data_IF_557849868719
#
_entry.id   IF_557849868719
#
_cell.length_a   1.000
_cell.length_b   1.000
_cell.length_c   1.000
_cell.angle_alpha   90.00
_cell.angle_beta   90.00
_cell.angle_gamma   90.00
#
_symmetry.space_group_name_H-M   'P 1'
#
loop_
_entity.id
_entity.type
_entity.pdbx_description
1 polymer ?
#
# COMPACT_ATOMS: atom_id res chain seq x y z
N UNK A 1 15.30 -17.55 18.50
CA UNK A 1 14.35 -17.71 19.25
C UNK A 1 13.16 -17.21 18.83
N UNK A 2 11.70 -17.45 19.05
CA UNK A 2 10.82 -16.77 18.87
C UNK A 2 9.95 -16.62 20.36
N UNK A 3 9.94 -15.03 20.87
CA UNK A 3 9.23 -14.79 21.69
C UNK A 3 8.03 -14.12 21.74
N UNK A 4 6.94 -14.42 22.69
CA UNK A 4 5.35 -13.74 22.91
C UNK A 4 5.90 -12.77 23.73
N UNK A 5 4.25 -11.91 24.14
CA UNK A 5 4.59 -10.54 24.63
C UNK A 5 5.14 -10.30 26.10
N UNK A 6 5.14 -11.69 26.26
CA UNK A 6 5.13 -12.14 27.86
C UNK A 6 6.74 -12.41 28.18
N UNK A 7 6.70 -12.99 27.33
CA UNK A 7 8.87 -13.08 27.25
C UNK A 7 9.43 -12.02 26.79
N UNK A 8 9.24 -10.78 26.15
CA UNK A 8 10.07 -10.27 24.88
C UNK A 8 10.85 -9.61 25.58
N UNK A 9 11.92 -9.71 25.00
CA UNK A 9 13.73 -8.88 26.18
C UNK A 9 13.56 -7.79 26.09
N UNK A 10 12.76 -6.92 25.05
CA UNK A 10 12.74 -5.35 24.28
C UNK A 10 11.29 -5.12 24.24
N UNK A 11 10.75 -3.13 24.45
CA UNK A 11 9.66 -3.63 24.21
C UNK A 11 9.85 -3.06 22.55
N UNK A 12 8.27 -3.52 22.16
CA UNK A 12 8.01 -3.63 20.54
C UNK A 12 7.96 -2.16 19.75
N UNK A 13 8.47 -1.35 19.88
CA UNK A 13 8.79 0.14 19.60
C UNK A 13 10.03 -0.09 18.91
N UNK A 14 11.37 -1.09 19.69
CA UNK A 14 12.32 -1.34 19.63
C UNK A 14 12.68 -2.59 18.61
N UNK A 15 11.93 -3.45 17.78
CA UNK A 15 12.04 -4.54 17.49
C UNK A 15 12.41 -4.20 15.56
N UNK A 16 13.28 -4.54 15.29
CA UNK A 16 13.36 -3.93 13.81
C UNK A 16 12.07 -4.72 13.01
N UNK A 17 11.51 -3.51 12.36
CA UNK A 17 10.59 -4.32 11.14
C UNK A 17 11.55 -5.46 9.95
N UNK A 18 12.47 -5.05 8.94
CA UNK A 18 12.89 -5.82 8.40
C UNK A 18 12.69 -7.13 8.71
N UNK A 19 13.27 -7.20 10.18
CA UNK A 19 13.88 -8.60 10.65
C UNK A 19 12.58 -9.53 10.59
N UNK A 20 11.52 -8.51 11.58
CA UNK A 20 9.90 -9.71 12.04
C UNK A 20 9.52 -9.82 10.67
N UNK A 21 9.20 -8.86 9.25
CA UNK A 21 8.83 -9.33 8.08
C UNK A 21 9.47 -10.45 7.23
N UNK A 22 11.16 -10.14 7.28
CA UNK A 22 11.69 -10.96 6.34
C UNK A 22 12.11 -12.20 6.73
N UNK A 23 11.26 -12.84 7.80
CA UNK A 23 11.79 -14.04 8.46
C UNK A 23 13.02 -13.84 9.39
N UNK A 24 13.53 -13.13 9.78
CA UNK A 24 14.83 -12.91 10.33
C UNK A 24 15.89 -12.26 9.75
N UNK A 25 15.77 -11.32 8.71
CA UNK A 25 16.74 -10.95 8.08
C UNK A 25 16.31 -9.55 7.76
N UNK A 26 17.40 -8.82 8.77
CA UNK A 26 17.60 -7.43 8.17
C UNK A 26 18.35 -6.92 7.19
N UNK A 27 18.07 -6.35 6.21
CA UNK A 27 19.40 -5.49 5.28
C UNK A 27 20.27 -4.42 5.84
N UNK A 28 19.74 -4.11 6.94
CA UNK A 28 20.47 -3.08 7.41
C UNK A 28 22.11 -3.27 7.58
N UNK A 29 23.01 -2.46 7.34
CA UNK A 29 25.02 -3.06 7.91
C UNK A 29 25.12 -2.71 9.50
N UNK A 30 24.35 -1.62 9.76
CA UNK A 30 24.04 -1.40 11.41
C UNK A 30 22.89 -1.15 10.98
N UNK A 31 22.27 -1.68 12.51
CA UNK A 31 20.97 -1.69 12.66
C UNK A 31 20.83 -0.83 14.62
N UNK A 32 19.94 -0.16 14.97
CA UNK A 32 19.68 0.01 16.56
C UNK A 32 18.80 -0.52 16.98
N UNK A 33 18.01 -0.99 16.01
CA UNK A 33 16.42 -1.63 16.46
C UNK A 33 17.43 -3.34 16.81
N UNK A 34 16.26 -4.29 17.54
CA UNK A 34 16.50 -5.19 18.36
C UNK A 34 16.00 -6.06 17.34
N UNK A 35 16.59 -7.39 16.69
CA UNK A 35 16.81 -8.57 15.80
C UNK A 35 16.12 -9.63 17.14
N UNK A 36 14.41 -9.72 16.70
CA UNK A 36 13.59 -10.76 17.85
C UNK A 36 12.90 -11.11 16.92
N UNK A 37 12.87 -12.61 16.91
CA UNK A 37 11.73 -13.03 16.41
C UNK A 37 10.14 -13.36 17.05
N UNK A 38 9.62 -12.40 16.57
CA UNK A 38 8.14 -12.66 17.63
C UNK A 38 6.83 -13.30 17.03
N UNK A 39 5.91 -13.78 17.77
CA UNK A 39 5.11 -14.82 17.40
C UNK A 39 3.63 -14.54 18.30
N UNK A 40 2.70 -15.26 18.02
CA UNK A 40 1.17 -14.93 18.81
C UNK A 40 1.24 -13.72 19.07
N UNK A 41 0.38 -13.15 20.09
CA UNK A 41 0.19 -11.47 20.85
C UNK A 41 1.09 -10.15 20.45
N UNK A 42 2.01 -10.70 20.42
CA UNK A 42 3.51 -9.69 20.54
C UNK A 42 3.40 -9.73 18.82
N UNK A 43 3.68 -10.45 17.85
CA UNK A 43 3.12 -10.37 16.93
C UNK A 43 1.87 -9.82 16.10
N UNK A 44 0.50 -10.09 16.71
CA UNK A 44 -0.73 -9.25 16.53
C UNK A 44 -0.36 -7.71 16.72
N UNK A 45 0.24 -7.62 18.12
CA UNK A 45 0.32 -6.29 18.23
C UNK A 45 1.39 -5.28 17.56
N UNK A 46 2.38 -5.48 17.00
CA UNK A 46 3.24 -4.94 16.04
C UNK A 46 2.61 -5.02 15.13
N UNK A 47 1.95 -5.86 13.96
CA UNK A 47 1.15 -5.62 13.24
C UNK A 47 0.00 -4.51 13.22
N UNK A 48 -0.34 -4.14 14.10
CA UNK A 48 -1.46 -3.17 14.67
C UNK A 48 -0.37 -1.77 15.04
N UNK A 49 0.16 -1.59 15.61
CA UNK A 49 1.18 -0.19 15.76
C UNK A 49 2.00 -0.04 14.34
N UNK A 50 2.52 -1.29 13.51
CA UNK A 50 2.75 -0.69 12.27
C UNK A 50 1.93 0.09 11.21
N UNK A 51 0.71 -0.48 11.48
CA UNK A 51 -0.34 0.08 10.45
C UNK A 51 -0.54 1.26 11.01
N UNK A 52 -0.76 1.55 12.19
CA UNK A 52 -1.35 3.16 12.58
C UNK A 52 -0.14 3.80 12.31
N UNK A 53 1.48 3.73 12.03
CA UNK A 53 2.38 4.47 12.17
C UNK A 53 2.52 4.88 10.33
N UNK A 54 2.07 3.57 10.13
CA UNK A 54 2.15 3.98 8.44
C UNK A 54 0.70 4.94 8.10
N UNK A 55 -0.16 4.91 8.18
CA UNK A 55 -1.45 5.42 8.11
C UNK A 55 -1.04 6.86 8.82
N UNK A 56 -0.73 6.93 9.85
CA UNK A 56 -0.37 8.57 10.28
C UNK A 56 0.47 9.09 9.67
N UNK A 57 1.40 8.14 9.15
CA UNK A 57 3.00 9.00 8.19
C UNK A 57 2.23 9.37 6.67
N UNK A 58 1.45 8.78 6.60
CA UNK A 58 0.59 8.70 4.75
C UNK A 58 -0.42 9.43 4.65
N UNK A 59 -1.18 10.08 6.12
CA UNK A 59 -2.22 10.94 6.44
C UNK A 59 -1.81 12.32 5.71
N UNK A 60 -2.14 12.96 4.61
CA UNK A 60 -1.82 14.55 4.34
C UNK A 60 -2.76 15.34 5.42
N UNK A 61 -1.84 16.56 5.22
CA UNK A 61 -2.61 17.35 6.84
C UNK A 61 -4.40 17.93 6.18
N UNK A 62 -4.24 18.03 4.86
CA UNK A 62 -5.37 18.45 3.76
C UNK A 62 -6.05 17.76 2.59
N UNK A 63 -5.90 16.09 3.33
CA UNK A 63 -6.81 15.19 2.84
C UNK A 63 -8.07 14.98 3.61
N UNK A 64 -8.80 15.43 3.09
CA UNK A 64 -10.25 15.18 3.35
C UNK A 64 -11.39 13.94 3.29
N UNK A 65 -10.53 12.87 2.94
CA UNK A 65 -10.98 11.81 2.98
C UNK A 65 -10.79 10.54 3.81
N UNK A 66 -11.55 9.97 4.27
CA UNK A 66 -11.24 8.94 4.99
C UNK A 66 -10.70 7.86 4.61
N UNK A 67 -9.86 6.97 5.50
CA UNK A 67 -8.60 5.89 4.65
C UNK A 67 -10.05 4.65 3.85
N UNK A 68 -11.02 4.45 4.87
CA UNK A 68 -12.01 3.32 4.43
C UNK A 68 -12.88 3.99 2.70
N UNK A 69 -12.35 5.25 2.85
CA UNK A 69 -12.84 5.91 1.43
C UNK A 69 -12.41 5.78 0.13
N UNK A 70 -11.17 5.51 0.55
CA UNK A 70 -9.84 5.53 -0.49
C UNK A 70 -9.60 3.96 -0.96
N UNK A 71 -10.15 4.55 -2.67
CA UNK A 71 -9.80 2.96 -3.62
C UNK A 71 -8.14 2.40 -2.78
N UNK A 72 -8.23 1.20 -3.63
CA UNK A 72 -6.44 0.66 -3.39
C UNK A 72 -5.44 1.58 -4.64
N UNK A 73 -4.71 1.59 -4.11
CA UNK A 73 -3.50 1.97 -5.21
C UNK A 73 -3.40 0.97 -6.42
N UNK A 74 -3.86 -0.34 -6.63
CA UNK A 74 -3.95 -0.90 -7.71
C UNK A 74 -4.84 -0.61 -8.67
N UNK A 75 -6.30 -0.20 -8.04
CA UNK A 75 -7.63 0.29 -8.79
C UNK A 75 -7.22 1.74 -9.20
N UNK A 76 -5.90 2.14 -9.86
CA UNK A 76 -6.03 3.74 -10.00
C UNK A 76 -6.37 4.01 -11.23
N UNK A 77 -6.19 2.87 -11.92
CA UNK A 77 -6.10 2.90 -13.26
C UNK A 77 -7.25 2.93 -13.90
N UNK A 78 -8.61 1.83 -13.25
CA UNK A 78 -10.15 1.70 -13.66
C UNK A 78 -10.54 2.88 -12.71
N UNK A 79 -10.30 3.53 -11.62
CA UNK A 79 -11.12 4.68 -11.09
C UNK A 79 -10.59 6.02 -12.54
N UNK A 80 -9.76 6.07 -12.76
CA UNK A 80 -9.32 6.98 -13.61
C UNK A 80 -9.74 6.64 -15.03
N UNK A 81 -10.22 5.48 -15.98
CA UNK A 81 -11.09 5.10 -16.91
C UNK A 81 -12.18 5.72 -16.07
N UNK A 82 -12.92 5.07 -15.55
CA UNK A 82 -14.31 5.64 -14.96
C UNK A 82 -14.50 7.17 -15.00
N UNK A 83 -13.58 7.77 -14.30
CA UNK A 83 -13.57 9.30 -14.44
C UNK A 83 -13.51 9.76 -16.04
N UNK A 84 -12.33 9.44 -16.81
CA UNK A 84 -12.71 9.64 -18.20
C UNK A 84 -13.81 9.20 -19.09
N UNK A 85 -14.11 8.05 -19.00
CA UNK A 85 -15.59 8.32 -18.96
C UNK A 85 -16.65 8.86 -18.90
N UNK A 86 -17.08 8.98 -17.48
CA UNK A 86 -17.85 10.43 -17.08
C UNK A 86 -18.10 11.69 -17.07
N UNK A 87 -16.46 11.94 -17.47
CA UNK A 87 -16.17 13.61 -18.09
C UNK A 87 -16.51 13.62 -19.29
N UNK A 88 -15.99 12.72 -20.13
CA UNK A 88 -16.10 13.03 -22.05
C UNK A 88 -17.02 12.00 -22.42
N UNK A 89 -17.17 11.12 -22.27
CA UNK A 89 -18.14 9.84 -22.59
C UNK A 89 -17.51 8.85 -23.20
N UNK A 90 -17.89 7.92 -23.56
CA UNK A 90 -17.32 6.89 -24.27
C UNK A 90 -17.51 6.97 -26.18
N UNK A 91 -18.71 7.82 -26.48
CA UNK A 91 -18.66 8.18 -27.36
C UNK A 91 -17.31 9.44 -28.30
N UNK A 92 -17.14 9.53 -27.30
CA UNK A 92 -15.88 11.09 -28.14
C UNK A 92 -14.81 10.25 -27.55
N UNK A 93 -14.61 9.30 -26.51
CA UNK A 93 -13.21 8.67 -26.45
C UNK A 93 -12.78 7.92 -27.55
N UNK A 94 -14.02 7.32 -28.10
CA UNK A 94 -13.76 6.40 -29.30
C UNK A 94 -14.24 6.80 -30.92
N UNK A 95 -14.33 8.27 -30.49
CA UNK A 95 -14.18 9.12 -32.21
C UNK A 95 -12.78 8.58 -32.46
N UNK A 96 -12.80 9.07 -34.08
CA UNK A 96 -12.14 8.86 -35.10
C UNK A 96 -11.26 7.47 -34.86
N UNK A 97 -9.59 7.33 -34.37
CA UNK A 97 -9.06 6.22 -34.29
C UNK A 97 -8.91 5.92 -32.78
N UNK A 98 -10.16 6.54 -32.01
CA UNK A 98 -9.50 6.53 -30.15
C UNK A 98 -9.02 7.20 -29.38
N UNK A 99 -8.08 6.87 -28.63
CA UNK A 99 -7.21 7.54 -27.80
C UNK A 99 -5.77 7.01 -27.55
N UNK A 100 -4.88 7.39 -27.38
CA UNK A 100 -3.55 7.31 -27.47
C UNK A 100 -2.95 7.19 -26.15
N UNK A 101 -2.95 6.69 -25.15
CA UNK A 101 -2.00 6.52 -23.62
C UNK A 101 -0.11 6.83 -24.04
N UNK A 102 0.02 7.78 -24.15
CA UNK A 102 1.55 8.46 -24.12
C UNK A 102 2.37 8.38 -23.25
N UNK A 103 2.88 7.12 -23.01
CA UNK A 103 4.31 6.69 -21.90
C UNK A 103 2.98 5.89 -20.62
N UNK A 104 2.59 5.15 -21.63
CA UNK A 104 1.48 4.31 -20.79
C UNK A 104 1.95 3.10 -19.59
N UNK A 105 3.48 3.35 -19.56
CA UNK A 105 4.21 2.40 -18.89
C UNK A 105 3.21 0.76 -18.96
N UNK A 106 2.90 0.17 -18.13
CA UNK A 106 2.43 -1.40 -18.04
C UNK A 106 0.74 -1.35 -18.57
N UNK A 107 0.86 -0.42 -19.14
CA UNK A 107 -0.72 -0.40 -20.06
C UNK A 107 -1.81 -1.07 -19.28
N UNK A 108 -1.74 -0.64 -17.83
CA UNK A 108 -3.26 -0.77 -16.86
C UNK A 108 -4.36 0.41 -17.30
N UNK A 109 -3.97 1.30 -17.50
CA UNK A 109 -5.08 2.64 -17.92
C UNK A 109 -5.67 2.32 -19.30
N UNK A 110 -5.02 1.70 -20.55
CA UNK A 110 -5.77 1.06 -21.88
C UNK A 110 -6.44 0.41 -21.58
N UNK A 111 -5.85 -0.98 -21.17
CA UNK A 111 -7.02 -2.01 -20.42
C UNK A 111 -8.14 -1.85 -20.00
N UNK A 112 -7.98 -1.30 -19.09
CA UNK A 112 -9.34 -1.08 -18.19
C UNK A 112 -10.29 -0.06 -19.20
N UNK A 113 -9.70 0.94 -19.79
CA UNK A 113 -10.60 1.46 -20.91
C UNK A 113 -10.99 0.52 -22.18
N UNK A 114 -10.15 -0.27 -22.45
CA UNK A 114 -10.98 -1.40 -23.37
C UNK A 114 -11.73 -2.34 -22.84
N UNK A 115 -11.97 -2.37 -21.77
CA UNK A 115 -12.42 -3.09 -20.88
C UNK A 115 -14.29 -2.45 -20.94
N UNK A 116 -14.07 -0.98 -20.58
CA UNK A 116 -14.90 -0.17 -20.73
C UNK A 116 -16.33 0.13 -21.86
N UNK A 117 -15.79 -0.11 -23.07
CA UNK A 117 -15.94 -0.37 -24.49
C UNK A 117 -15.16 -0.03 -25.55
#
# INVERSE_FOLDING_TARGET
RVYDLKDLPCPLERVCKFFVNNNGRCHRKVCDDVHIQISGRARKDYMEMMRESKSAASHHADDSYAMHEKEKHANRARVFAEWLVDTFTLPVLQSGSGVVDVAGGKGELAVELAALG
#
